data_IF_138065710306
#
_entry.id   IF_138065710306
#
_cell.length_a   1.000
_cell.length_b   1.000
_cell.length_c   1.000
_cell.angle_alpha   90.00
_cell.angle_beta   90.00
_cell.angle_gamma   90.00
#
_symmetry.space_group_name_H-M   'P 1'
#
loop_
_entity.id
_entity.type
_entity.pdbx_description
1 polymer ?
#
# COMPACT_ATOMS: atom_id res chain seq x y z
N UNK A 1 18.94 23.54 -2.47
CA UNK A 1 17.67 23.01 -3.30
C UNK A 1 16.55 22.43 -2.10
N UNK A 2 15.63 23.46 -2.49
CA UNK A 2 13.93 22.80 -2.33
C UNK A 2 14.06 21.55 -2.22
N UNK A 3 13.74 20.70 -0.91
CA UNK A 3 13.42 19.39 -1.08
C UNK A 3 11.89 19.15 -1.04
N UNK A 4 11.32 19.78 -0.72
CA UNK A 4 9.65 20.08 0.03
C UNK A 4 9.25 21.43 -0.42
N UNK A 5 8.03 21.67 -0.49
CA UNK A 5 6.84 22.48 -0.54
C UNK A 5 6.20 22.44 0.81
N UNK A 6 6.34 23.11 1.75
CA UNK A 6 5.23 23.02 3.32
C UNK A 6 4.23 23.80 2.90
N UNK A 7 3.41 22.33 3.54
CA UNK A 7 1.77 23.53 3.36
C UNK A 7 1.55 24.62 3.42
N UNK A 8 0.76 25.44 3.13
CA UNK A 8 0.73 26.84 3.44
C UNK A 8 1.53 28.03 3.65
N UNK A 9 3.28 27.43 3.62
CA UNK A 9 4.21 28.29 3.94
C UNK A 9 5.10 28.53 2.52
N UNK A 10 4.82 27.53 1.26
CA UNK A 10 5.44 27.90 -0.35
C UNK A 10 4.29 28.68 -1.12
N UNK A 11 5.47 28.79 -1.92
CA UNK A 11 4.47 29.62 -3.23
C UNK A 11 3.38 28.75 -3.40
N UNK A 12 2.20 29.92 -3.47
CA UNK A 12 1.52 28.72 -4.28
C UNK A 12 1.58 27.91 -5.67
N UNK A 13 2.13 28.73 -6.93
CA UNK A 13 2.04 27.80 -7.67
C UNK A 13 3.32 26.95 -7.82
N UNK A 14 4.10 27.27 -7.53
CA UNK A 14 5.25 25.82 -7.07
C UNK A 14 4.48 24.37 -6.07
N UNK A 15 4.06 24.83 -5.29
CA UNK A 15 3.33 23.61 -4.60
C UNK A 15 2.38 23.18 -5.11
N UNK A 16 1.15 23.88 -6.02
CA UNK A 16 0.86 23.24 -6.80
C UNK A 16 0.89 22.74 -8.00
N UNK A 17 2.01 22.54 -8.97
CA UNK A 17 2.57 22.26 -10.01
C UNK A 17 2.86 20.81 -9.30
N UNK A 18 3.54 21.15 -8.12
CA UNK A 18 4.46 19.79 -7.15
C UNK A 18 3.61 18.80 -7.06
N UNK A 19 2.57 19.40 -6.53
CA UNK A 19 1.10 18.40 -6.22
C UNK A 19 0.58 17.30 -7.24
N UNK A 20 0.62 18.70 -8.48
CA UNK A 20 -0.01 17.88 -9.66
C UNK A 20 0.63 16.31 -10.09
N UNK A 21 2.00 17.04 -10.32
CA UNK A 21 2.74 15.62 -10.62
C UNK A 21 3.20 14.48 -9.92
N UNK A 22 2.87 14.44 -8.39
CA UNK A 22 2.67 13.73 -7.13
C UNK A 22 1.74 13.05 -7.97
N UNK A 23 0.46 13.69 -8.19
CA UNK A 23 -0.70 12.52 -8.37
C UNK A 23 -0.42 12.17 -9.91
N UNK A 24 0.07 12.60 -10.80
CA UNK A 24 0.04 12.04 -12.05
C UNK A 24 1.25 11.02 -11.89
N UNK A 25 2.35 10.80 -10.79
CA UNK A 25 2.93 9.68 -11.11
C UNK A 25 2.35 8.56 -10.25
N UNK A 26 1.85 9.00 -9.08
CA UNK A 26 0.50 7.74 -8.68
C UNK A 26 -0.37 7.38 -9.51
N UNK A 27 -1.00 7.98 -10.58
CA UNK A 27 -1.45 7.51 -11.63
C UNK A 27 -1.11 6.31 -12.28
N UNK A 28 0.29 6.56 -12.68
CA UNK A 28 0.90 6.44 -13.47
C UNK A 28 0.64 4.63 -12.84
N UNK A 29 1.55 4.70 -11.56
CA UNK A 29 1.72 3.62 -10.83
C UNK A 29 0.11 2.95 -10.28
N UNK A 30 -0.21 3.37 -9.99
CA UNK A 30 -2.28 2.82 -10.32
C UNK A 30 -2.27 2.03 -11.51
N UNK A 31 -1.65 2.52 -12.65
CA UNK A 31 -1.96 1.91 -14.09
C UNK A 31 -1.07 0.80 -13.78
N UNK A 32 0.28 0.67 -13.61
CA UNK A 32 0.92 -0.14 -13.88
C UNK A 32 0.80 -1.44 -12.67
N UNK A 33 0.33 -1.04 -11.72
CA UNK A 33 -0.26 -2.08 -10.55
C UNK A 33 -1.78 -2.73 -11.15
N UNK A 34 -2.54 -2.05 -11.85
CA UNK A 34 -3.86 -2.86 -13.02
C UNK A 34 -2.87 -3.86 -13.58
N UNK A 35 -1.94 -3.10 -14.90
CA UNK A 35 -1.53 -4.23 -15.91
C UNK A 35 -1.22 -5.47 -15.06
N UNK A 36 0.44 -5.28 -13.90
CA UNK A 36 0.91 -5.90 -13.25
C UNK A 36 -0.23 -7.17 -12.64
N UNK A 37 -1.39 -6.84 -12.29
CA UNK A 37 -2.64 -7.68 -11.91
C UNK A 37 -2.89 -8.58 -12.45
N UNK A 38 -3.22 -8.03 -13.56
CA UNK A 38 -4.07 -8.58 -15.16
C UNK A 38 -2.77 -9.56 -15.84
N UNK A 39 -1.64 -8.90 -15.88
CA UNK A 39 -0.34 -10.12 -16.34
C UNK A 39 0.12 -10.92 -15.57
N UNK A 40 -0.29 -10.75 -14.37
CA UNK A 40 0.24 -11.80 -13.21
C UNK A 40 -1.41 -13.28 -13.31
N UNK A 41 -2.41 -12.66 -13.64
CA UNK A 41 -3.27 -13.69 -13.66
C UNK A 41 -3.46 -14.58 -15.14
N UNK A 42 -2.45 -14.07 -16.03
CA UNK A 42 -2.60 -14.52 -17.71
C UNK A 42 -1.56 -15.45 -17.68
N UNK A 43 0.02 -15.06 -17.01
CA UNK A 43 0.97 -16.22 -16.73
C UNK A 43 1.25 -17.45 -15.80
N UNK A 44 2.07 -18.26 -16.15
CA UNK A 44 2.33 -19.28 -15.87
C UNK A 44 3.12 -19.25 -14.12
N UNK A 45 2.72 -20.19 -13.63
CA UNK A 45 3.10 -20.13 -11.87
C UNK A 45 4.00 -19.29 -11.41
N UNK A 46 5.83 -19.46 -12.03
CA UNK A 46 6.63 -19.52 -12.31
C UNK A 46 6.47 -17.85 -11.95
N UNK A 47 6.35 -17.17 -12.55
CA UNK A 47 5.97 -15.60 -12.27
C UNK A 47 5.06 -14.84 -12.23
N UNK A 48 3.78 -15.70 -11.88
CA UNK A 48 2.87 -14.90 -11.24
C UNK A 48 3.02 -14.57 -9.84
N UNK A 49 3.81 -15.16 -8.77
CA UNK A 49 3.98 -14.58 -7.85
C UNK A 49 4.76 -12.91 -7.86
N UNK A 50 5.74 -13.09 -9.13
CA UNK A 50 6.49 -12.47 -9.00
C UNK A 50 5.87 -10.42 -9.53
N UNK A 51 4.82 -10.74 -10.30
CA UNK A 51 3.86 -10.05 -11.31
C UNK A 51 2.89 -9.30 -10.22
N UNK A 52 2.09 -10.03 -9.46
CA UNK A 52 1.27 -10.02 -8.54
C UNK A 52 1.98 -9.33 -7.28
N UNK A 53 3.13 -9.23 -6.64
CA UNK A 53 3.94 -8.85 -5.79
C UNK A 53 4.54 -7.29 -6.73
N UNK A 54 4.55 -7.27 -7.90
CA UNK A 54 5.29 -5.74 -8.27
C UNK A 54 3.57 -5.04 -8.43
N UNK A 55 2.68 -5.85 -8.62
CA UNK A 55 1.06 -5.19 -8.60
C UNK A 55 1.19 -4.55 -7.65
N UNK A 56 1.17 -4.95 -6.04
CA UNK A 56 1.03 -4.42 -5.13
C UNK A 56 2.14 -3.80 -4.40
N UNK A 57 3.20 -3.79 -5.00
CA UNK A 57 4.38 -2.51 -5.00
C UNK A 57 4.13 -1.54 -5.51
N UNK A 58 3.54 -1.51 -6.93
CA UNK A 58 3.12 0.03 -7.53
C UNK A 58 1.55 0.24 -6.91
N UNK A 59 1.14 -0.39 -6.32
CA UNK A 59 -0.38 -0.15 -5.84
C UNK A 59 -0.27 1.03 -4.52
N UNK A 60 0.62 0.05 -3.86
CA UNK A 60 1.20 1.01 -2.26
C UNK A 60 2.12 1.97 -2.25
N UNK A 61 3.11 2.28 -3.61
CA UNK A 61 3.59 3.33 -4.08
C UNK A 61 2.47 4.55 -4.09
N UNK A 62 1.32 4.16 -5.05
CA UNK A 62 0.52 4.67 -5.51
C UNK A 62 -0.06 5.41 -4.25
N UNK A 63 -0.85 4.56 -3.33
CA UNK A 63 -2.06 5.11 -2.22
C UNK A 63 -1.01 5.43 -1.16
N UNK A 64 0.19 5.42 -0.87
CA UNK A 64 1.49 5.94 0.33
C UNK A 64 1.54 7.27 -0.37
N UNK A 65 1.90 7.63 -1.89
CA UNK A 65 2.50 8.46 -2.10
C UNK A 65 1.73 9.54 -2.74
N UNK A 66 0.28 9.60 -2.75
CA UNK A 66 -0.84 10.24 -2.80
C UNK A 66 -1.18 10.87 -1.20
N UNK A 67 -0.61 10.02 -0.31
CA UNK A 67 -1.35 10.38 0.86
C UNK A 67 -0.17 10.87 2.06
N UNK A 68 1.33 11.15 0.99
CA UNK A 68 2.77 11.31 1.66
C UNK A 68 1.98 13.06 2.06
N UNK A 69 1.66 13.72 1.72
CA UNK A 69 1.26 15.49 1.59
C UNK A 69 0.80 15.75 3.32
N UNK A 70 -0.42 14.49 3.88
CA UNK A 70 -0.71 14.65 5.09
C UNK A 70 0.36 13.73 5.81
N UNK A 71 1.10 12.97 5.84
CA UNK A 71 1.74 11.92 6.46
C UNK A 71 2.86 13.09 6.94
N UNK A 72 3.50 14.15 6.16
CA UNK A 72 4.83 14.58 6.45
C UNK A 72 4.84 16.36 6.34
N UNK A 73 3.45 16.86 6.38
CA UNK A 73 2.70 18.12 6.00
C UNK A 73 3.48 18.91 5.10
N UNK A 74 4.19 18.17 4.04
CA UNK A 74 4.65 18.84 3.07
C UNK A 74 4.84 17.94 1.61
N UNK A 75 4.93 18.57 0.86
CA UNK A 75 4.41 18.08 -0.92
C UNK A 75 5.75 18.27 -1.33
N UNK A 76 6.25 16.75 -1.75
CA UNK A 76 8.05 16.75 -2.57
C UNK A 76 8.34 17.91 -3.57
N UNK A 77 9.23 17.96 -3.77
CA UNK A 77 9.38 18.72 -5.12
C UNK A 77 9.27 17.73 -6.35
N UNK A 78 9.06 18.70 -7.16
CA UNK A 78 8.70 17.66 -8.57
C UNK A 78 9.77 17.16 -9.03
N UNK A 79 11.38 17.29 -8.83
CA UNK A 79 11.86 16.60 -9.16
C UNK A 79 12.69 15.10 -8.18
N UNK A 80 11.80 15.22 -6.92
CA UNK A 80 12.11 14.70 -6.22
C UNK A 80 10.63 13.31 -6.65
N UNK A 81 9.88 13.94 -6.78
CA UNK A 81 8.40 12.90 -7.31
C UNK A 81 8.64 12.35 -8.87
N UNK A 82 9.21 12.27 -9.45
CA UNK A 82 10.13 11.70 -10.78
C UNK A 82 10.88 11.19 -10.65
N UNK A 83 11.98 11.23 -10.08
CA UNK A 83 13.04 10.73 -9.36
C UNK A 83 12.68 9.20 -8.62
N UNK A 84 11.77 9.78 -7.60
CA UNK A 84 11.03 8.10 -7.23
C UNK A 84 10.58 7.50 -8.14
N UNK A 85 9.62 7.74 -8.72
CA UNK A 85 9.04 7.37 -9.78
C UNK A 85 9.89 6.74 -10.83
N UNK A 86 11.10 7.10 -11.09
CA UNK A 86 11.94 6.49 -12.01
C UNK A 86 12.38 5.31 -11.23
N UNK A 87 13.12 5.76 -10.30
CA UNK A 87 13.50 4.53 -9.73
C UNK A 87 12.70 3.60 -9.23
N UNK A 88 11.47 3.80 -9.03
CA UNK A 88 10.68 2.46 -8.82
C UNK A 88 10.73 1.42 -10.45
N UNK A 89 10.39 2.35 -11.80
CA UNK A 89 10.83 1.68 -12.66
C UNK A 89 11.98 0.67 -12.83
N UNK A 90 12.56 1.26 -12.62
CA UNK A 90 13.85 0.57 -12.75
C UNK A 90 14.40 -0.52 -12.21
N UNK A 91 13.93 -0.37 -10.85
CA UNK A 91 13.91 -1.39 -9.87
C UNK A 91 12.93 -2.57 -10.45
N UNK A 92 11.63 -2.12 -11.06
CA UNK A 92 10.57 -3.01 -11.86
C UNK A 92 11.34 -3.75 -12.82
N UNK A 93 12.25 -3.41 -13.57
CA UNK A 93 12.84 -3.50 -14.57
C UNK A 93 14.14 -4.31 -14.31
N UNK A 94 14.35 -3.62 -13.40
CA UNK A 94 16.26 -4.30 -12.87
C UNK A 94 16.14 -5.30 -12.01
N UNK A 95 14.39 -5.76 -11.46
CA UNK A 95 14.04 -6.62 -10.74
C UNK A 95 14.67 -8.43 -11.09
N UNK A 96 14.75 -8.56 -12.98
CA UNK A 96 14.77 -9.75 -13.19
C UNK A 96 16.09 -9.79 -13.54
N UNK A 97 16.95 -8.82 -13.16
CA UNK A 97 18.76 -9.26 -13.37
C UNK A 97 19.21 -9.33 -11.87
N UNK A 98 18.46 -8.87 -10.93
CA UNK A 98 19.61 -7.92 -9.62
C UNK A 98 18.72 -8.71 -8.37
N UNK A 99 17.23 -9.18 -8.48
CA UNK A 99 16.04 -9.19 -7.76
C UNK A 99 15.30 -8.05 -7.08
N UNK A 100 15.15 -8.10 -5.72
CA UNK A 100 14.81 -6.78 -5.17
C UNK A 100 15.83 -6.05 -4.65
N UNK A 101 17.08 -6.62 -4.78
CA UNK A 101 18.18 -5.27 -4.46
C UNK A 101 18.14 -4.44 -5.74
N UNK A 102 17.33 -4.53 -6.80
CA UNK A 102 17.49 -3.08 -7.75
C UNK A 102 16.11 -2.11 -7.36
N UNK A 103 15.51 -2.49 -6.04
CA UNK A 103 14.72 -1.47 -5.69
C UNK A 103 15.46 -0.76 -4.35
N UNK A 104 16.69 -0.92 -3.96
CA UNK A 104 17.31 0.03 -3.30
C UNK A 104 17.27 1.94 -3.44
N UNK A 105 17.28 2.20 -4.55
CA UNK A 105 17.38 3.66 -4.77
C UNK A 105 16.24 4.10 -4.46
N UNK A 106 15.02 3.22 -5.03
CA UNK A 106 13.55 3.55 -4.88
C UNK A 106 13.54 3.74 -3.04
N UNK A 107 14.07 2.57 -2.54
CA UNK A 107 13.58 2.51 -1.10
C UNK A 107 14.38 3.84 -0.14
N UNK A 108 15.94 3.81 -0.61
CA UNK A 108 16.39 4.80 -0.20
C UNK A 108 16.06 6.62 -0.47
N UNK A 109 15.13 6.90 -1.62
CA UNK A 109 15.14 7.67 -2.07
C UNK A 109 13.53 8.53 -1.16
N UNK A 110 12.72 7.14 -1.13
CA UNK A 110 11.50 7.04 -0.82
C UNK A 110 11.38 7.27 0.54
N UNK A 111 12.20 6.94 1.69
CA UNK A 111 12.48 7.19 3.07
C UNK A 111 13.09 8.57 3.07
N UNK A 112 14.07 8.60 2.21
CA UNK A 112 14.69 9.90 2.97
C UNK A 112 13.50 11.31 2.26
N UNK A 113 12.25 11.14 1.41
CA UNK A 113 11.31 11.94 1.42
C UNK A 113 10.55 11.87 3.04
N UNK A 114 10.05 10.87 3.38
CA UNK A 114 9.60 10.29 4.77
C UNK A 114 10.67 11.30 5.87
N UNK A 115 11.27 11.56 5.49
CA UNK A 115 12.63 12.61 6.86
C UNK A 115 11.86 13.11 7.57
N UNK A 116 11.10 14.43 6.89
CA UNK A 116 10.34 15.58 7.83
C UNK A 116 9.27 14.41 8.40
N UNK A 117 8.58 13.80 7.90
CA UNK A 117 7.57 12.81 8.86
C UNK A 117 7.88 11.81 9.75
N UNK A 118 9.28 12.13 9.94
CA UNK A 118 9.73 10.68 11.47
C UNK A 118 9.63 11.26 12.75
N UNK A 119 9.97 12.67 12.85
CA UNK A 119 10.01 12.98 14.11
C UNK A 119 9.01 14.37 14.20
N UNK A 120 8.64 14.89 15.73
CA UNK A 120 8.07 16.10 15.68
C UNK A 120 6.61 16.71 16.15
N UNK A 121 5.94 15.61 15.36
CA UNK A 121 4.49 15.59 15.90
C UNK A 121 3.73 13.96 15.97
N UNK A 122 2.81 13.73 16.92
CA UNK A 122 2.35 12.49 17.11
C UNK A 122 1.65 12.02 15.70
N UNK A 123 1.42 12.39 14.74
CA UNK A 123 0.76 12.11 13.74
C UNK A 123 1.32 11.39 12.90
N UNK A 124 2.99 12.09 13.06
CA UNK A 124 4.06 11.44 12.34
C UNK A 124 4.70 9.90 12.43
N UNK A 125 4.34 9.58 14.32
CA UNK A 125 4.74 7.93 14.09
C UNK A 125 4.76 6.23 13.37
N UNK A 126 3.32 6.68 12.78
CA UNK A 126 2.59 5.47 12.23
C UNK A 126 3.94 5.12 11.02
N UNK A 127 4.35 6.58 10.19
CA UNK A 127 5.15 6.41 9.42
C UNK A 127 6.73 5.18 9.25
N UNK A 128 7.10 5.16 10.69
CA UNK A 128 8.21 4.63 11.10
C UNK A 128 8.06 3.15 10.57
N UNK A 129 6.62 2.37 10.72
CA UNK A 129 6.41 1.00 10.35
C UNK A 129 6.62 1.46 8.46
N UNK A 130 6.34 2.33 7.48
CA UNK A 130 6.40 2.19 6.43
C UNK A 130 7.86 2.32 5.64
N UNK A 131 8.36 3.18 6.81
CA UNK A 131 10.29 3.47 6.54
C UNK A 131 10.39 2.08 6.56
N UNK A 132 9.90 0.97 7.59
CA UNK A 132 10.94 -0.30 7.77
C UNK A 132 10.81 -0.64 6.59
N UNK A 133 9.46 -1.18 6.40
CA UNK A 133 9.42 -1.94 5.23
C UNK A 133 9.55 -1.58 4.06
N UNK A 134 10.18 -0.07 3.99
CA UNK A 134 11.18 0.56 2.58
C UNK A 134 12.43 -0.17 2.43
N UNK A 135 12.70 0.16 3.91
CA UNK A 135 14.44 -0.42 4.07
C UNK A 135 14.91 -2.08 3.56
N UNK A 136 13.54 -2.73 4.11
CA UNK A 136 13.65 -4.36 4.18
C UNK A 136 13.22 -4.41 2.45
N UNK A 137 12.57 -3.71 1.76
CA UNK A 137 12.18 -4.45 0.16
C UNK A 137 13.49 -4.83 -0.43
N UNK A 138 14.50 -4.06 -0.76
CA UNK A 138 16.10 -4.40 -1.10
C UNK A 138 16.53 -5.53 -0.41
N UNK A 139 15.85 -6.20 0.63
CA UNK A 139 16.76 -7.35 1.49
C UNK A 139 16.03 -8.68 0.94
N UNK A 140 15.08 -8.08 -0.18
CA UNK A 140 13.80 -9.75 0.05
C UNK A 140 14.33 -10.57 -1.18
N UNK A 141 14.73 -12.06 -0.85
CA UNK A 141 15.18 -13.13 -1.61
C UNK A 141 13.78 -13.26 -2.30
N UNK A 142 12.76 -13.26 -2.62
CA UNK A 142 11.33 -14.45 -3.04
C UNK A 142 10.25 -13.46 -3.05
N UNK A 143 9.21 -13.29 -3.68
CA UNK A 143 7.86 -12.49 -3.84
C UNK A 143 7.09 -12.42 -3.05
N UNK A 144 7.19 -13.65 -1.72
CA UNK A 144 6.46 -13.73 -0.33
C UNK A 144 7.36 -12.48 -0.04
N UNK A 145 8.28 -12.47 0.85
CA UNK A 145 9.44 -11.46 1.72
C UNK A 145 9.15 -10.51 0.73
N UNK A 146 8.88 -9.90 -0.18
CA UNK A 146 8.71 -8.79 -0.56
C UNK A 146 7.32 -8.18 -0.62
N UNK A 147 6.23 -8.87 -0.30
CA UNK A 147 4.96 -8.17 -0.06
C UNK A 147 4.34 -8.20 1.41
N UNK A 148 5.73 -9.03 2.01
CA UNK A 148 5.44 -8.84 3.59
C UNK A 148 7.04 -7.59 3.90
N UNK A 149 7.32 -6.92 2.66
CA UNK A 149 8.36 -5.54 3.52
C UNK A 149 7.34 -4.42 3.45
N UNK A 150 7.63 -3.49 2.27
CA UNK A 150 7.13 -2.34 2.22
C UNK A 150 5.17 -2.13 1.48
N UNK A 151 4.43 -3.44 0.94
CA UNK A 151 3.23 -3.26 0.92
C UNK A 151 2.36 -3.53 1.91
N UNK A 152 3.31 -5.05 2.93
CA UNK A 152 2.15 -5.04 4.06
C UNK A 152 2.97 -3.61 5.25
N UNK A 153 4.18 -3.52 5.75
CA UNK A 153 4.47 -2.28 6.14
C UNK A 153 3.48 -1.29 5.88
N UNK A 154 2.84 -0.76 4.78
CA UNK A 154 1.86 0.21 4.64
C UNK A 154 0.82 -0.06 4.53
N UNK A 155 0.30 -0.89 4.64
CA UNK A 155 -0.98 -1.55 5.45
C UNK A 155 -0.96 -1.12 6.84
N UNK A 156 -0.35 -1.54 7.84
CA UNK A 156 -0.26 -1.96 9.21
C UNK A 156 0.03 -0.01 9.37
N UNK A 157 0.61 0.69 8.60
CA UNK A 157 0.30 2.21 8.77
C UNK A 157 -0.15 2.68 8.75
N UNK A 158 -1.17 2.27 7.68
CA UNK A 158 -3.07 3.10 7.78
C UNK A 158 -3.70 2.40 8.64
N UNK A 159 -3.47 1.32 8.92
CA UNK A 159 -4.53 0.66 9.82
C UNK A 159 -4.13 0.98 11.42
N UNK A 160 -3.13 1.45 11.65
CA UNK A 160 -2.72 2.18 12.91
C UNK A 160 -2.88 3.66 12.79
N UNK A 161 -2.93 4.09 11.40
CA UNK A 161 -3.67 5.66 11.51
C UNK A 161 -5.19 5.61 11.54
N UNK A 162 -5.65 4.64 11.67
CA UNK A 162 -7.03 4.80 10.72
C UNK A 162 -7.87 4.13 12.18
N UNK A 163 -7.80 2.79 12.78
CA UNK A 163 -8.10 1.97 13.96
C UNK A 163 -7.65 3.13 15.40
N UNK A 164 -6.51 3.86 15.06
CA UNK A 164 -6.54 4.54 16.27
C UNK A 164 -7.06 5.96 16.15
N UNK A 165 -7.51 6.75 15.50
CA UNK A 165 -8.45 7.60 15.08
C UNK A 165 -9.84 7.52 15.08
N UNK A 166 -10.25 6.04 15.07
CA UNK A 166 -11.65 5.38 15.09
C UNK A 166 -11.74 5.44 16.33
N UNK A 167 -10.70 4.42 17.19
CA UNK A 167 -10.51 4.93 18.54
C UNK A 167 -10.88 5.89 19.57
N UNK A 168 -10.74 6.90 18.67
CA UNK A 168 -10.33 8.42 19.61
C UNK A 168 -9.04 8.11 20.49
N UNK A 169 -7.76 7.71 20.05
CA UNK A 169 -6.98 7.44 20.95
C UNK A 169 -5.74 8.21 20.28
N UNK A 170 -4.80 8.35 21.51
CA UNK A 170 -3.81 9.47 20.68
C UNK A 170 -2.79 7.77 20.02
N UNK A 171 -1.77 9.06 19.07
CA UNK A 171 -0.55 7.75 18.43
C UNK A 171 0.66 8.56 19.42
N UNK A 172 1.14 7.36 20.08
CA UNK A 172 2.19 7.50 20.82
C UNK A 172 3.75 6.55 20.06
N UNK A 173 4.31 8.07 21.06
CA UNK A 173 6.13 6.99 20.07
C UNK A 173 6.22 5.81 20.81
N UNK A 174 5.93 5.23 21.79
CA UNK A 174 6.01 4.05 22.57
C UNK A 174 5.39 2.89 21.73
N UNK A 175 3.83 2.64 20.86
CA UNK A 175 3.32 2.14 20.02
C UNK A 175 3.78 1.49 19.33
N UNK A 176 4.15 3.27 18.70
CA UNK A 176 4.99 2.80 16.95
C UNK A 176 5.80 2.45 17.05
N UNK A 177 7.02 2.39 17.98
CA UNK A 177 8.35 1.88 18.31
C UNK A 177 7.70 0.08 18.60
N UNK A 178 6.73 -0.08 18.94
CA UNK A 178 6.59 -1.11 19.34
C UNK A 178 5.84 -1.94 18.19
N UNK A 179 5.28 -1.80 17.62
CA UNK A 179 4.55 -2.12 16.01
C UNK A 179 5.90 -1.94 15.01
N UNK A 180 6.46 -1.05 15.08
CA UNK A 180 8.05 -1.26 14.18
C UNK A 180 8.83 -2.39 14.50
N UNK A 181 9.04 -2.37 15.81
CA UNK A 181 10.26 -3.26 16.50
C UNK A 181 9.37 -4.73 16.16
N UNK A 182 8.40 -5.34 16.37
CA UNK A 182 7.46 -6.07 16.29
C UNK A 182 7.27 -7.10 14.81
N UNK A 183 7.14 -5.91 14.13
CA UNK A 183 7.83 -5.82 12.74
C UNK A 183 8.76 -6.51 12.06
N UNK A 184 9.55 -6.10 12.05
CA UNK A 184 10.92 -6.30 11.69
C UNK A 184 11.43 -7.53 12.37
N UNK A 185 10.83 -8.27 13.40
CA UNK A 185 10.73 -9.33 14.14
C UNK A 185 10.32 -10.36 13.04
N UNK A 186 8.95 -9.68 13.12
CA UNK A 186 8.26 -10.54 12.18
C UNK A 186 9.06 -10.71 11.10
N UNK A 187 9.16 -9.95 10.17
CA UNK A 187 10.39 -9.77 8.80
C UNK A 187 11.88 -10.74 8.50
N UNK A 188 12.38 -10.80 9.90
CA UNK A 188 13.05 -11.96 10.34
C UNK A 188 12.70 -13.07 10.40
N UNK A 189 11.32 -13.38 10.84
CA UNK A 189 11.01 -14.68 11.13
C UNK A 189 10.73 -15.38 10.07
N UNK A 190 10.04 -14.42 8.89
CA UNK A 190 9.90 -14.65 7.75
C UNK A 190 10.68 -15.09 6.98
N UNK A 191 11.95 -14.62 6.81
CA UNK A 191 13.07 -14.94 6.21
C UNK A 191 13.83 -16.57 7.22
N UNK A 192 13.56 -16.57 7.79
CA UNK A 192 13.60 -17.40 8.67
C UNK A 192 12.58 -19.04 8.59
N UNK A 193 12.03 -18.56 7.37
CA UNK A 193 10.70 -19.67 7.04
C UNK A 193 9.36 -19.67 7.97
N UNK A 194 9.51 -18.73 9.28
CA UNK A 194 7.92 -18.83 10.31
C UNK A 194 7.48 -17.79 9.55
N UNK A 195 6.25 -18.05 8.76
CA UNK A 195 6.05 -16.70 8.27
C UNK A 195 4.39 -16.76 9.25
N UNK A 196 4.34 -17.45 10.17
CA UNK A 196 3.20 -16.93 11.07
C UNK A 196 3.55 -15.91 11.87
N UNK A 197 5.10 -15.59 11.93
CA UNK A 197 5.70 -14.54 12.64
C UNK A 197 4.43 -13.11 12.53
N UNK A 198 3.73 -12.87 11.42
CA UNK A 198 3.04 -11.84 10.97
C UNK A 198 2.04 -11.68 11.85
N UNK A 199 1.79 -12.90 13.14
CA UNK A 199 0.73 -12.56 14.11
C UNK A 199 1.35 -11.71 15.19
N UNK A 200 2.45 -11.49 15.41
CA UNK A 200 2.66 -10.58 16.33
C UNK A 200 2.61 -8.75 16.22
N UNK A 201 3.05 -8.41 15.12
CA UNK A 201 1.94 -6.91 14.98
C UNK A 201 0.90 -7.25 14.44
N UNK A 202 0.22 -8.06 14.12
CA UNK A 202 -0.99 -7.95 13.68
C UNK A 202 -2.11 -8.09 15.49
N UNK A 203 -1.38 -8.71 16.27
CA UNK A 203 -1.80 -9.11 17.89
C UNK A 203 -1.75 -7.62 18.40
N UNK A 204 -0.31 -6.95 18.89
CA UNK A 204 0.07 -5.86 18.84
C UNK A 204 -1.25 -4.79 18.32
N UNK A 205 -1.17 -4.45 16.88
CA UNK A 205 -2.09 -3.53 16.85
C UNK A 205 -3.22 -3.70 16.86
N UNK A 206 -4.13 -4.97 17.44
CA UNK A 206 -5.25 -5.42 17.84
C UNK A 206 -5.44 -4.96 19.36
N UNK A 207 -4.64 -5.30 20.25
CA UNK A 207 -4.71 -4.29 21.55
C UNK A 207 -4.38 -3.04 21.21
N UNK A 208 -3.89 -2.60 20.72
CA UNK A 208 -3.40 -1.11 21.01
C UNK A 208 -3.77 -0.26 20.01
N UNK A 209 -4.91 -0.43 18.84
CA UNK A 209 -5.97 0.27 18.28
C UNK A 209 -6.42 -0.96 17.56
N UNK A 210 -7.70 -1.29 18.63
CA UNK A 210 -8.88 -2.77 17.87
C UNK A 210 -9.72 -2.04 16.83
N UNK A 211 -10.02 -3.37 15.58
CA UNK A 211 -10.66 -2.52 15.10
C UNK A 211 -12.31 -2.91 15.53
N UNK A 212 -13.09 -1.96 15.03
CA UNK A 212 -14.22 -2.21 15.22
C UNK A 212 -14.99 -2.40 13.87
N UNK A 213 -15.69 -3.91 14.38
CA UNK A 213 -16.25 -4.32 13.34
C UNK A 213 -17.74 -3.88 12.62
N UNK A 214 -17.56 -2.84 12.92
CA UNK A 214 -19.12 -2.78 13.03
C UNK A 214 -19.40 -1.87 11.65
N UNK A 215 -18.58 -1.87 10.60
CA UNK A 215 -18.54 -1.44 9.19
C UNK A 215 -17.53 -2.02 8.65
N UNK A 216 -17.80 -2.12 7.32
CA UNK A 216 -17.20 -3.01 5.89
C UNK A 216 -15.64 -2.77 6.47
N UNK A 217 -15.45 -1.68 6.61
CA UNK A 217 -13.29 -1.19 6.94
C UNK A 217 -12.86 -1.90 8.12
N UNK A 218 -14.21 -2.33 9.16
CA UNK A 218 -13.27 -2.75 10.74
C UNK A 218 -13.50 -4.20 9.94
N UNK A 219 -14.36 -4.50 9.65
CA UNK A 219 -14.65 -6.07 8.76
C UNK A 219 -13.35 -6.75 8.50
N UNK A 220 -13.06 -5.56 7.20
CA UNK A 220 -12.07 -6.14 6.72
C UNK A 220 -10.55 -5.54 7.18
N UNK A 221 -10.37 -4.83 8.44
CA UNK A 221 -9.24 -4.63 8.41
C UNK A 221 -9.06 -5.92 10.12
N UNK A 222 -10.34 -6.50 10.66
CA UNK A 222 -10.08 -7.57 11.48
C UNK A 222 -9.62 -8.53 10.55
N UNK A 223 -10.51 -9.43 9.63
CA UNK A 223 -9.97 -10.04 8.84
C UNK A 223 -8.62 -10.14 8.29
N UNK A 224 -8.29 -9.11 7.82
CA UNK A 224 -6.55 -9.16 7.34
C UNK A 224 -5.49 -9.33 8.33
N UNK A 225 -6.01 -8.73 9.51
CA UNK A 225 -5.00 -8.93 10.91
C UNK A 225 -4.35 -10.59 10.78
N UNK A 226 -5.37 -10.73 11.19
CA UNK A 226 -5.62 -12.94 11.20
C UNK A 226 -5.48 -13.84 9.56
N UNK A 227 -5.78 -13.19 8.60
CA UNK A 227 -5.46 -13.76 7.34
C UNK A 227 -4.54 -13.45 7.27
N UNK A 228 -3.63 -12.64 7.10
CA UNK A 228 -2.03 -12.53 6.89
C UNK A 228 -1.05 -13.93 7.88
N UNK A 229 -1.69 -13.66 8.65
CA UNK A 229 -0.58 -15.01 9.17
C UNK A 229 -1.23 -16.07 9.02
N UNK A 230 -1.90 -16.56 8.25
CA UNK A 230 -2.34 -17.73 7.87
C UNK A 230 -1.26 -18.58 6.48
N UNK A 231 -0.03 -17.35 6.14
CA UNK A 231 0.46 -17.50 5.09
C UNK A 231 1.31 -18.56 5.06
N UNK A 232 1.73 -19.81 6.27
CA UNK A 232 2.09 -20.91 6.62
C UNK A 232 1.15 -22.11 5.91
N UNK A 233 -0.09 -21.79 5.47
CA UNK A 233 -1.26 -22.59 4.75
C UNK A 233 -1.18 -22.24 2.93
N UNK A 234 -0.32 -21.09 2.67
CA UNK A 234 -0.06 -20.98 1.23
C UNK A 234 0.12 -19.30 0.95
N UNK A 235 0.78 -18.84 0.21
CA UNK A 235 1.42 -17.63 -0.09
C UNK A 235 0.08 -16.80 -0.70
N UNK A 236 -0.92 -17.76 -1.09
CA UNK A 236 -2.39 -17.56 -1.46
C UNK A 236 -3.06 -16.44 -0.08
N UNK A 237 -3.26 -16.94 1.00
CA UNK A 237 -3.93 -16.17 1.91
C UNK A 237 -3.43 -15.08 1.83
N UNK A 238 -1.88 -14.73 2.36
CA UNK A 238 -1.01 -12.89 2.33
C UNK A 238 -2.12 -12.14 1.13
N UNK A 239 -1.70 -12.94 -0.48
CA UNK A 239 -2.28 -11.52 -1.45
C UNK A 239 -3.72 -11.77 -1.38
N UNK A 240 -4.53 -12.55 -0.81
CA UNK A 240 -6.30 -12.10 -0.59
C UNK A 240 -6.27 -11.84 0.66
N UNK A 241 -5.47 -11.69 1.35
CA UNK A 241 -5.96 -10.59 2.53
C UNK A 241 -5.88 -9.27 1.89
N UNK A 242 -4.63 -9.34 0.99
CA UNK A 242 -4.06 -7.71 0.72
C UNK A 242 -5.81 -7.38 -0.25
N UNK A 243 -6.01 -8.43 -1.47
CA UNK A 243 -7.32 -8.22 -1.91
C UNK A 243 -8.15 -7.55 -0.87
N UNK A 244 -8.62 -7.84 -0.03
CA UNK A 244 -9.50 -7.94 0.79
C UNK A 244 -9.52 -6.10 1.44
N UNK A 245 -8.07 -6.06 2.33
CA UNK A 245 -8.28 -4.98 2.72
C UNK A 245 -7.84 -3.91 1.79
N UNK A 246 -7.37 -3.91 0.25
CA UNK A 246 -7.54 -3.00 -0.78
C UNK A 246 -8.94 -2.47 -0.86
N UNK A 247 -9.95 -3.97 -0.78
CA UNK A 247 -11.11 -3.44 -1.31
C UNK A 247 -12.33 -2.69 -0.45
N UNK A 248 -11.96 -2.53 1.24
CA UNK A 248 -12.16 -1.90 1.99
C UNK A 248 -11.96 -0.75 2.36
N UNK A 249 -10.71 -0.66 1.98
CA UNK A 249 -10.01 0.69 2.53
C UNK A 249 -9.13 1.25 1.09
N UNK A 250 -7.95 0.84 0.38
CA UNK A 250 -7.47 1.06 -0.23
C UNK A 250 -8.15 1.89 -1.66
N UNK A 251 -9.05 0.92 -2.25
CA UNK A 251 -10.01 1.22 -3.52
C UNK A 251 -10.57 2.50 -3.29
N UNK A 252 -11.96 2.00 -2.29
CA UNK A 252 -13.08 3.23 -1.77
C UNK A 252 -12.61 4.55 -1.69
N UNK A 253 -11.40 4.74 -1.02
CA UNK A 253 -11.10 5.92 -0.12
C UNK A 253 -9.74 6.72 -1.04
N UNK A 254 -8.97 5.71 -2.16
CA UNK A 254 -8.01 6.67 -2.40
C UNK A 254 -7.88 6.98 -4.05
N UNK A 255 -8.35 5.56 -4.72
CA UNK A 255 -8.28 5.73 -5.53
C UNK A 255 -9.04 7.22 -6.92
N UNK A 256 -10.30 7.25 -6.52
CA UNK A 256 -11.21 9.02 -6.76
C UNK A 256 -10.27 9.73 -6.76
N UNK A 257 -9.15 10.05 -5.18
CA UNK A 257 -8.80 11.21 -5.55
C UNK A 257 -6.99 10.78 -6.14
N UNK A 258 -6.69 9.73 -6.45
CA UNK A 258 -5.73 9.61 -7.22
C UNK A 258 -6.11 10.41 -9.00
N UNK A 259 -7.62 9.77 -9.05
CA UNK A 259 -7.77 9.78 -10.62
C UNK A 259 -8.36 11.30 -10.48
N UNK A 260 -8.48 12.09 -9.74
CA UNK A 260 -9.55 13.27 -9.74
C UNK A 260 -11.04 12.76 -9.75
N UNK A 261 -11.39 12.34 -8.76
CA UNK A 261 -12.89 12.21 -9.46
C UNK A 261 -13.74 11.80 -8.15
N UNK A 262 -14.92 12.51 -8.41
CA UNK A 262 -15.82 11.98 -6.97
C UNK A 262 -15.33 10.55 -7.28
N UNK A 263 -15.94 10.18 -5.61
CA UNK A 263 -15.33 8.90 -4.84
C UNK A 263 -17.01 7.94 -5.25
N UNK A 264 -16.48 6.70 -5.67
CA UNK A 264 -17.48 5.79 -6.16
C UNK A 264 -18.04 5.47 -5.17
N UNK A 265 -19.63 5.15 -4.73
CA UNK A 265 -20.02 4.48 -3.64
C UNK A 265 -20.06 2.57 -3.89
N UNK A 266 -19.23 2.61 -3.34
CA UNK A 266 -18.99 1.02 -3.69
C UNK A 266 -20.00 0.03 -2.55
N UNK A 267 -20.86 -0.53 -3.00
CA UNK A 267 -21.75 -1.59 -2.40
C UNK A 267 -20.83 -2.66 -1.35
N UNK A 268 -21.55 -3.93 -1.47
CA UNK A 268 -20.62 -5.18 -1.09
C UNK A 268 -20.12 -6.14 -2.53
N UNK A 269 -20.27 -5.32 -3.57
CA UNK A 269 -19.54 -6.47 -4.88
C UNK A 269 -18.19 -5.93 -4.74
N UNK A 270 -17.66 -5.38 -4.24
CA UNK A 270 -15.54 -5.12 -4.24
C UNK A 270 -15.75 -5.97 -3.17
N UNK A 271 -16.61 -6.32 -1.89
CA UNK A 271 -15.89 -7.53 -0.93
C UNK A 271 -16.00 -8.49 -1.20
N UNK A 272 -17.64 -8.70 -1.84
CA UNK A 272 -18.09 -10.33 -2.11
C UNK A 272 -17.21 -10.86 -3.22
N UNK A 273 -17.05 -10.20 -4.44
CA UNK A 273 -15.96 -10.44 -5.61
C UNK A 273 -14.30 -10.60 -4.87
N UNK A 274 -13.71 -10.02 -3.74
CA UNK A 274 -12.79 -10.27 -3.02
C UNK A 274 -12.71 -11.47 -2.38
N UNK A 275 -14.18 -11.76 -1.83
CA UNK A 275 -14.31 -12.47 -1.25
C UNK A 275 -14.35 -14.07 -1.89
N UNK A 276 -14.78 -13.93 -3.27
CA UNK A 276 -15.40 -15.36 -3.86
C UNK A 276 -13.55 -15.85 -4.55
N UNK A 277 -13.25 -14.50 -4.92
CA UNK A 277 -11.76 -14.67 -5.23
C UNK A 277 -10.95 -15.60 -4.07
N UNK A 278 -10.57 -15.50 -3.02
CA UNK A 278 -10.21 -15.87 -2.09
C UNK A 278 -10.82 -17.34 -1.71
N UNK A 279 -11.85 -17.15 -1.34
CA UNK A 279 -12.77 -18.95 -1.17
C UNK A 279 -12.59 -19.85 -2.42
N UNK A 280 -12.78 -19.57 -3.89
CA UNK A 280 -12.12 -20.06 -4.87
C UNK A 280 -10.38 -20.68 -4.65
N UNK A 281 -10.05 -19.40 -4.17
CA UNK A 281 -8.42 -19.87 -4.23
C UNK A 281 -8.19 -21.39 -3.42
N UNK A 282 -8.51 -21.10 -2.08
CA UNK A 282 -8.52 -22.10 -1.30
C UNK A 282 -9.24 -23.50 -1.90
N UNK A 283 -10.65 -23.19 -2.60
CA UNK A 283 -10.79 -24.53 -2.78
C UNK A 283 -10.08 -25.17 -4.01
N UNK A 284 -9.48 -24.65 -4.47
CA UNK A 284 -9.14 -25.14 -5.66
C UNK A 284 -9.60 -24.57 -6.98
N UNK A 285 -10.24 -24.29 -6.92
CA UNK A 285 -11.34 -23.32 -8.23
C UNK A 285 -10.19 -21.77 -8.67
N UNK A 286 -8.67 -22.51 -9.55
CA UNK A 286 -7.87 -21.57 -9.96
C UNK A 286 -8.88 -20.56 -10.82
N UNK A 287 -9.11 -20.86 -11.96
CA UNK A 287 -9.52 -20.01 -12.88
C UNK A 287 -11.16 -19.28 -12.68
N UNK A 288 -12.24 -19.76 -11.64
CA UNK A 288 -13.05 -18.83 -10.49
C UNK A 288 -11.93 -17.94 -10.16
N UNK A 289 -10.86 -18.20 -8.97
CA UNK A 289 -10.23 -17.38 -8.49
C UNK A 289 -9.68 -16.33 -9.24
N UNK A 290 -9.08 -16.47 -10.67
CA UNK A 290 -7.93 -15.59 -11.52
C UNK A 290 -9.39 -14.42 -11.80
N UNK A 291 -10.52 -15.14 -12.67
CA UNK A 291 -11.49 -14.45 -13.08
C UNK A 291 -12.10 -13.40 -11.80
N UNK A 292 -12.39 -13.91 -10.97
CA UNK A 292 -12.73 -12.60 -10.06
C UNK A 292 -11.49 -11.99 -9.69
N UNK A 293 -10.68 -11.85 -9.77
CA UNK A 293 -9.67 -10.80 -9.50
C UNK A 293 -9.49 -9.80 -10.83
N UNK A 294 -9.91 -10.36 -12.10
CA UNK A 294 -10.50 -9.80 -13.64
C UNK A 294 -11.45 -8.64 -13.41
N UNK A 295 -12.31 -9.63 -12.81
CA UNK A 295 -13.33 -8.48 -12.74
C UNK A 295 -13.22 -7.79 -11.49
N UNK A 296 -12.00 -7.99 -10.48
CA UNK A 296 -12.61 -6.95 -9.39
C UNK A 296 -11.18 -5.52 -9.91
N UNK A 297 -10.32 -5.78 -10.60
CA UNK A 297 -9.75 -4.38 -11.26
C UNK A 297 -10.49 -3.72 -12.50
N UNK A 298 -11.40 -4.45 -13.59
CA UNK A 298 -12.13 -3.62 -13.76
C UNK A 298 -13.46 -3.49 -13.86
N UNK A 299 -13.69 -3.95 -12.67
CA UNK A 299 -15.06 -3.15 -12.34
C UNK A 299 -14.84 -1.86 -11.19
N UNK A 300 -13.65 -2.12 -10.46
CA UNK A 300 -12.72 -0.88 -9.72
C UNK A 300 -13.10 0.48 -11.13
N UNK A 301 -11.98 -0.17 -11.97
CA UNK A 301 -11.71 1.15 -13.19
C UNK A 301 -12.87 1.59 -13.51
N UNK A 302 -13.87 0.43 -14.46
CA UNK A 302 -14.96 1.39 -14.82
C UNK A 302 -15.61 1.97 -13.74
N UNK A 303 -15.84 1.67 -13.03
CA UNK A 303 -16.81 2.48 -11.54
C UNK A 303 -16.18 4.02 -11.41
N UNK A 304 -14.68 4.06 -10.79
CA UNK A 304 -14.26 4.65 -10.88
C UNK A 304 -14.24 5.80 -12.38
N UNK A 305 -13.91 5.56 -13.32
CA UNK A 305 -14.22 6.73 -14.38
C UNK A 305 -15.48 6.55 -14.85
N UNK A 306 -16.81 6.11 -14.57
CA UNK A 306 -17.71 6.42 -14.57
C UNK A 306 -17.86 8.19 -14.00
N UNK A 307 -17.68 8.16 -12.45
CA UNK A 307 -17.90 8.92 -11.86
C UNK A 307 -17.13 11.23 -12.07
N UNK A 308 -17.74 11.58 -11.76
CA UNK A 308 -17.58 12.75 -12.02
C UNK A 308 -16.17 13.28 -12.12
N UNK A 309 -15.73 13.81 -13.19
CA UNK A 309 -13.73 14.56 -13.00
C UNK A 309 -14.17 16.09 -12.25
N UNK A 310 -12.97 16.19 -11.53
CA UNK A 310 -12.76 17.51 -11.14
C UNK A 310 -11.26 18.08 -11.00
N UNK A 311 -11.29 18.37 -12.32
CA UNK A 311 -9.79 19.00 -12.89
C UNK A 311 -9.14 19.72 -11.63
N UNK A 312 -7.81 19.83 -11.19
CA UNK A 312 -6.91 20.53 -10.55
C UNK A 312 -7.23 21.74 -10.96
N UNK A 313 -7.69 23.10 -9.99
CA UNK A 313 -7.40 24.35 -11.02
C UNK A 313 -6.16 25.22 -10.32
N UNK A 314 -5.53 25.41 -11.46
CA UNK A 314 -4.04 26.34 -10.82
C UNK A 314 -4.13 27.59 -9.53
N UNK A 315 -3.92 27.96 -8.60
CA UNK A 315 -4.01 29.36 -8.15
C UNK A 315 -3.96 30.74 -8.95
N UNK A 316 -4.88 31.31 -8.45
CA UNK A 316 -4.84 32.80 -9.08
C UNK A 316 -3.37 33.39 -8.52
#
# INVERSE_FOLDING_TARGET
MVVWHVIGKSEPLAFYKATVDLVKSTQMALFMSAFFFLAGVAVPSNIHGYLMTLGLLSFYHAVMYVQLPGFINATPHRAATWGLFTSFIVGAVGFFAVGYAAFLPYAVLHVFIYYRGLRGAPTYYPNWVTVTGLLLLPLCANHLEAIFSFPLASVYSLLYRIDTSRARRKFTARNAAVTTALYVVAFIGVKLGYLWAMLAPSLFLTLAAPPKVNDKYGAGSFFFRWAVALAPFGHHFAYMAFAVIMSVLCVPYFIGAILFRQIPNYGIELIATAALAYVSRILGALPVSALAVVVLVIYTAVRSFREKYYPPTPPS
#
